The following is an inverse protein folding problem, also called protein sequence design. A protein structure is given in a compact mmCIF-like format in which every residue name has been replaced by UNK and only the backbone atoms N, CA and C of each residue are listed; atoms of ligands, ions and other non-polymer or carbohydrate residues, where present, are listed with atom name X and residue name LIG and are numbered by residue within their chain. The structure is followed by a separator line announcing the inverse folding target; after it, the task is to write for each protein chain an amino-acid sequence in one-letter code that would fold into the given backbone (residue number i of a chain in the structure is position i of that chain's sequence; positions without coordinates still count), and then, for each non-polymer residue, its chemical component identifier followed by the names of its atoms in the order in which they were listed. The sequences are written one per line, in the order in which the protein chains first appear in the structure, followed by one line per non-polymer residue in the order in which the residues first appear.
data_IF_403837638699
#
_entry.id   IF_403837638699
#
_cell.length_a   1.000
_cell.length_b   1.000
_cell.length_c   1.000
_cell.angle_alpha   90.00
_cell.angle_beta   90.00
_cell.angle_gamma   90.00
#
_symmetry.space_group_name_H-M   'P 1'
#
loop_
_entity.id
_entity.type
_entity.pdbx_description
1 polymer ?
#
# COMPACT_ATOMS: atom_id res chain seq x y z
N UNK A 1 24.84 25.28 12.43
CA UNK A 1 25.83 23.86 12.67
C UNK A 1 27.16 24.76 13.22
N UNK A 2 28.14 24.43 14.06
CA UNK A 2 29.26 24.25 14.06
C UNK A 2 29.95 23.11 13.56
N UNK A 3 30.93 23.08 13.48
CA UNK A 3 32.02 22.10 13.00
C UNK A 3 33.05 22.61 12.75
N UNK A 4 34.36 22.14 13.64
CA UNK A 4 35.75 22.32 13.36
C UNK A 4 35.53 23.65 13.55
N UNK A 5 34.71 24.36 14.60
CA UNK A 5 35.34 25.84 14.92
C UNK A 5 34.78 27.35 14.33
N UNK A 6 33.99 26.51 12.91
CA UNK A 6 32.94 27.64 11.92
C UNK A 6 31.64 27.11 12.31
N UNK A 7 31.15 28.15 12.02
CA UNK A 7 29.40 27.97 11.46
C UNK A 7 29.15 27.97 10.58
N UNK A 8 28.28 27.38 10.04
CA UNK A 8 27.39 27.02 8.78
C UNK A 8 25.75 27.65 9.06
N UNK A 9 25.34 28.08 8.67
CA UNK A 9 23.72 28.48 8.24
C UNK A 9 23.19 27.20 7.31
N UNK A 10 22.22 27.00 7.55
CA UNK A 10 21.58 25.81 6.38
C UNK A 10 19.73 26.41 6.92
N UNK A 11 19.32 26.40 5.47
CA UNK A 11 17.92 26.67 5.51
C UNK A 11 16.57 25.49 6.31
N UNK A 12 15.80 26.58 6.71
CA UNK A 12 14.84 25.71 7.33
C UNK A 12 13.85 25.82 6.13
N UNK A 13 12.87 24.45 5.82
CA UNK A 13 11.79 24.40 4.92
C UNK A 13 10.53 24.22 6.40
N UNK A 14 9.65 25.46 5.61
CA UNK A 14 8.67 24.81 6.29
C UNK A 14 7.33 24.43 5.74
N UNK A 15 6.43 23.48 5.91
CA UNK A 15 5.71 22.84 5.39
C UNK A 15 4.32 23.42 5.02
N UNK A 16 2.92 23.24 4.77
CA UNK A 16 1.56 23.86 4.63
C UNK A 16 0.73 24.09 6.03
N UNK A 17 1.37 22.77 7.11
CA UNK A 17 1.09 22.48 8.21
C UNK A 17 2.22 22.56 9.12
N UNK A 18 2.85 23.56 9.06
CA UNK A 18 4.05 23.75 10.09
C UNK A 18 4.89 22.50 10.02
N UNK A 19 5.32 21.73 9.36
CA UNK A 19 6.73 21.04 9.54
C UNK A 19 7.54 21.64 8.83
N UNK A 20 8.82 21.44 9.87
CA UNK A 20 10.21 22.17 9.32
C UNK A 20 11.42 21.16 9.07
N UNK A 21 11.90 21.50 8.11
CA UNK A 21 12.84 20.27 7.70
C UNK A 21 14.20 21.15 7.56
N UNK A 22 15.32 20.68 8.20
CA UNK A 22 16.76 21.51 7.85
C UNK A 22 16.97 21.22 6.37
N UNK A 23 17.38 21.99 5.06
CA UNK A 23 17.75 21.57 4.22
C UNK A 23 19.10 21.43 4.00
N UNK A 24 19.97 20.43 3.40
CA UNK A 24 21.00 19.91 3.55
C UNK A 24 22.10 19.58 2.53
N UNK A 25 20.56 20.25 1.31
CA UNK A 25 21.38 19.76 -0.12
C UNK A 25 23.16 20.38 0.12
N UNK A 26 23.38 21.39 0.70
CA UNK A 26 24.63 21.88 0.45
C UNK A 26 25.56 21.67 1.74
N UNK A 27 25.23 20.96 2.58
CA UNK A 27 25.89 20.02 3.70
C UNK A 27 27.20 19.80 3.41
N UNK A 28 27.42 18.71 2.38
CA UNK A 28 28.55 18.29 2.21
C UNK A 28 29.43 19.04 1.00
N UNK A 29 28.78 20.12 0.48
CA UNK A 29 29.77 21.02 -0.11
C UNK A 29 30.26 21.87 0.47
N UNK A 30 30.19 22.67 1.79
CA UNK A 30 30.41 23.38 2.35
C UNK A 30 31.37 22.24 3.82
N UNK A 31 30.85 21.42 4.03
CA UNK A 31 31.30 21.10 5.38
C UNK A 31 32.07 19.13 5.15
N UNK A 32 32.56 19.09 4.19
CA UNK A 32 32.66 17.59 4.16
C UNK A 32 31.72 16.19 4.12
N UNK A 33 30.63 16.72 5.19
CA UNK A 33 29.88 15.97 5.86
C UNK A 33 28.37 15.11 5.09
N UNK A 34 28.32 14.23 5.56
CA UNK A 34 26.97 13.46 4.88
C UNK A 34 26.01 13.16 6.05
N UNK A 35 25.20 13.30 5.96
CA UNK A 35 24.03 12.56 6.81
C UNK A 35 23.69 11.13 7.50
N UNK A 36 23.55 10.41 8.25
CA UNK A 36 23.55 9.19 8.13
C UNK A 36 21.84 8.83 8.97
N UNK A 37 21.02 8.04 8.51
CA UNK A 37 19.63 7.63 8.82
C UNK A 37 19.34 6.36 8.43
N UNK A 38 19.69 5.59 8.87
CA UNK A 38 19.53 4.05 8.25
C UNK A 38 17.88 3.84 8.39
N UNK A 39 17.24 3.45 7.23
CA UNK A 39 15.98 3.71 7.03
C UNK A 39 14.85 5.12 6.97
N UNK A 40 15.71 6.33 7.10
CA UNK A 40 15.32 7.23 7.06
C UNK A 40 14.07 7.33 8.18
N UNK A 41 13.92 7.62 9.16
CA UNK A 41 13.39 7.48 10.28
C UNK A 41 13.21 9.16 10.51
N UNK A 42 14.08 9.74 10.23
CA UNK A 42 14.40 11.25 10.74
C UNK A 42 14.73 11.98 9.38
N UNK A 43 14.42 11.75 8.11
CA UNK A 43 14.52 12.20 6.49
C UNK A 43 13.54 12.14 6.03
N UNK A 44 13.64 13.38 5.76
CA UNK A 44 12.32 14.30 4.83
C UNK A 44 12.80 13.96 3.29
N UNK A 45 12.89 12.62 2.66
CA UNK A 45 13.05 12.81 1.33
C UNK A 45 12.64 13.45 -0.09
N UNK A 46 11.20 14.02 0.31
CA UNK A 46 11.02 15.22 -0.66
C UNK A 46 9.55 16.22 -0.27
N UNK A 47 9.14 17.11 -0.94
CA UNK A 47 8.44 17.78 -0.65
C UNK A 47 7.03 17.17 -1.44
N UNK A 48 5.85 17.23 -0.72
CA UNK A 48 4.49 16.31 -1.38
C UNK A 48 3.32 16.82 -0.90
N UNK A 49 2.32 17.20 -2.34
CA UNK A 49 0.88 17.50 -1.75
C UNK A 49 0.16 16.29 -1.79
N UNK A 50 0.29 15.31 -1.75
CA UNK A 50 -0.43 14.27 -2.27
C UNK A 50 -1.11 13.56 -0.50
N UNK A 51 -0.24 13.68 0.44
CA UNK A 51 -0.72 12.99 1.80
C UNK A 51 -0.37 14.00 2.81
N UNK A 52 -1.13 14.61 3.48
CA UNK A 52 -1.12 14.58 5.18
C UNK A 52 -1.12 13.93 5.74
N UNK A 53 -0.10 13.39 7.00
CA UNK A 53 -0.35 12.86 7.99
C UNK A 53 0.26 13.23 9.17
N UNK A 54 -0.46 13.28 10.77
CA UNK A 54 -0.12 13.64 11.80
C UNK A 54 -0.42 12.38 12.35
N UNK A 55 0.83 11.75 13.05
CA UNK A 55 0.22 10.82 13.98
C UNK A 55 0.39 10.87 15.12
N UNK A 56 0.30 12.28 15.48
CA UNK A 56 0.33 12.15 17.04
C UNK A 56 -1.11 12.89 17.91
N UNK A 57 -1.81 13.49 16.38
CA UNK A 57 -3.06 13.98 16.08
C UNK A 57 -3.81 13.01 15.39
N UNK A 58 -4.01 12.01 15.44
CA UNK A 58 -4.12 10.98 14.69
C UNK A 58 -4.90 11.37 13.37
N UNK A 59 -4.46 12.38 12.42
CA UNK A 59 -5.13 12.81 11.46
C UNK A 59 -4.53 12.54 10.02
N UNK A 60 -5.54 12.01 8.75
CA UNK A 60 -4.98 11.47 7.45
C UNK A 60 -5.83 12.56 6.50
N UNK A 61 -4.95 13.03 5.30
CA UNK A 61 -5.69 13.56 4.39
C UNK A 61 -5.18 13.69 3.10
N UNK A 62 -5.69 13.08 2.11
CA UNK A 62 -5.85 13.28 0.68
C UNK A 62 -5.87 14.50 0.08
N UNK A 63 -5.10 15.35 -0.40
CA UNK A 63 -5.11 17.06 -0.85
C UNK A 63 -5.85 17.64 0.13
N UNK A 64 -5.79 17.62 1.18
CA UNK A 64 -6.43 18.23 2.45
C UNK A 64 -7.60 18.08 2.69
N UNK A 65 -8.63 16.71 2.09
CA UNK A 65 -9.70 16.35 2.52
C UNK A 65 -9.38 15.14 3.51
N UNK A 66 -9.93 14.98 4.55
CA UNK A 66 -10.33 14.22 6.02
C UNK A 66 -10.58 12.59 5.32
N UNK A 67 -10.16 11.84 6.01
CA UNK A 67 -10.08 10.56 5.31
C UNK A 67 -11.57 9.68 5.91
N UNK A 68 -11.80 10.20 6.61
CA UNK A 68 -13.09 9.98 7.53
C UNK A 68 -14.37 10.63 6.51
N UNK A 69 -14.36 11.26 5.45
CA UNK A 69 -15.21 12.30 4.75
C UNK A 69 -14.98 11.76 3.56
N UNK A 70 -13.99 11.25 3.27
CA UNK A 70 -13.39 10.53 1.77
C UNK A 70 -14.17 9.67 2.34
N UNK A 71 -13.57 8.49 3.00
CA UNK A 71 -14.62 7.08 2.97
C UNK A 71 -16.01 7.29 2.96
N UNK A 72 -16.51 7.99 3.66
CA UNK A 72 -17.77 8.17 3.88
C UNK A 72 -19.28 8.44 2.47
N UNK A 73 -18.10 9.33 1.84
CA UNK A 73 -19.04 9.77 0.83
C UNK A 73 -18.61 9.56 -0.64
N UNK A 74 -17.17 8.99 -0.84
CA UNK A 74 -16.62 8.79 -2.12
C UNK A 74 -16.75 8.00 -2.68
N UNK A 75 -16.52 7.80 -3.82
CA UNK A 75 -16.18 6.63 -4.57
C UNK A 75 -14.68 6.17 -4.92
N UNK A 76 -13.91 5.24 -4.88
CA UNK A 76 -12.73 4.86 -4.97
C UNK A 76 -12.02 5.82 -6.33
N UNK A 77 -12.49 5.63 -7.19
CA UNK A 77 -11.98 5.96 -8.54
C UNK A 77 -12.39 8.16 -8.42
N UNK A 78 -13.17 8.23 -7.32
CA UNK A 78 -13.25 9.37 -7.20
C UNK A 78 -11.82 10.27 -6.01
N UNK A 79 -11.61 9.16 -5.44
CA UNK A 79 -10.58 9.43 -4.02
C UNK A 79 -9.06 9.15 -5.29
N UNK A 80 -9.42 8.23 -6.32
CA UNK A 80 -8.28 7.61 -7.10
C UNK A 80 -7.29 8.95 -8.02
N UNK A 81 -8.68 9.43 -8.77
CA UNK A 81 -8.75 10.89 -8.93
C UNK A 81 -8.33 12.12 -8.64
N UNK A 82 -9.00 12.56 -7.67
CA UNK A 82 -8.35 13.72 -6.54
C UNK A 82 -6.72 13.48 -5.99
N UNK A 83 -6.22 12.19 -5.91
CA UNK A 83 -4.88 11.88 -4.84
C UNK A 83 -3.78 12.28 -6.90
N UNK A 84 -4.27 11.66 -7.64
CA UNK A 84 -3.60 11.87 -8.85
C UNK A 84 -3.67 13.19 -9.52
N UNK A 85 -4.46 13.56 -9.84
CA UNK A 85 -4.72 14.99 -10.32
C UNK A 85 -5.32 16.45 -9.35
N UNK A 86 -5.23 16.20 -7.67
CA UNK A 86 -4.91 17.03 -7.21
C UNK A 86 -6.58 17.60 -6.56
N UNK A 87 -7.46 17.33 -7.17
CA UNK A 87 -8.84 18.28 -6.96
C UNK A 87 -10.05 17.01 -7.09
N UNK A 88 -10.84 17.05 -6.38
CA UNK A 88 -11.88 16.36 -7.08
C UNK A 88 -12.41 16.17 -8.50
N UNK A 89 -13.09 15.15 -9.09
CA UNK A 89 -13.38 15.15 -10.14
C UNK A 89 -14.97 15.82 -10.36
N UNK A 90 -15.00 16.71 -11.46
CA UNK A 90 -16.65 17.05 -11.45
C UNK A 90 -17.29 16.00 -11.92
N UNK A 91 -18.57 15.82 -11.99
CA UNK A 91 -19.40 15.22 -12.57
C UNK A 91 -19.10 14.18 -13.96
N UNK A 92 -18.92 15.08 -14.87
CA UNK A 92 -17.79 14.71 -16.38
C UNK A 92 -16.47 14.25 -16.31
N UNK A 93 -15.61 15.29 -15.37
CA UNK A 93 -14.72 14.22 -15.71
C UNK A 93 -14.19 12.95 -15.07
N UNK A 94 -15.11 12.65 -14.06
CA UNK A 94 -15.74 11.28 -13.39
C UNK A 94 -15.91 10.49 -14.17
N UNK A 95 -17.17 10.60 -15.02
CA UNK A 95 -17.76 9.90 -16.11
C UNK A 95 -16.20 9.30 -17.28
N UNK A 96 -15.44 10.35 -18.05
CA UNK A 96 -14.91 10.46 -18.79
C UNK A 96 -13.79 9.50 -18.09
N UNK A 97 -13.17 10.27 -16.93
CA UNK A 97 -12.00 9.11 -16.17
C UNK A 97 -12.58 7.09 -16.19
N UNK A 98 -14.08 7.08 -15.37
CA UNK A 98 -14.30 5.78 -15.44
C UNK A 98 -14.31 5.22 -16.89
N UNK A 99 -14.96 5.80 -18.18
CA UNK A 99 -14.88 5.33 -19.49
C UNK A 99 -13.62 4.83 -19.80
N UNK A 100 -12.30 5.85 -19.30
CA UNK A 100 -11.23 5.55 -19.80
C UNK A 100 -10.71 4.59 -19.64
N UNK A 101 -10.74 4.54 -18.48
CA UNK A 101 -10.38 3.35 -17.37
C UNK A 101 -10.98 2.37 -18.23
N UNK A 102 -12.58 1.38 -18.43
CA UNK A 102 -13.20 0.88 -18.87
C UNK A 102 -12.42 0.10 -20.22
N UNK A 103 -12.12 1.51 -21.49
CA UNK A 103 -11.67 1.10 -22.78
C UNK A 103 -10.21 0.30 -22.42
N UNK A 104 -9.43 0.62 -21.29
CA UNK A 104 -8.13 0.10 -21.25
C UNK A 104 -7.88 -1.48 -20.32
N UNK A 105 -8.80 -1.81 -20.10
CA UNK A 105 -9.17 -3.56 -19.07
C UNK A 105 -9.04 -4.31 -19.59
N UNK A 106 -8.92 -4.38 -21.34
CA UNK A 106 -8.24 -5.65 -22.35
C UNK A 106 -6.81 -5.64 -21.96
N UNK A 107 -6.47 -6.56 -21.32
CA UNK A 107 -4.67 -6.63 -21.47
C UNK A 107 -4.74 -7.69 -22.66
N UNK A 108 -3.02 -7.51 -23.54
CA UNK A 108 -2.50 -8.11 -24.55
C UNK A 108 -2.65 -9.54 -24.09
N UNK A 109 -3.24 -10.37 -25.33
CA UNK A 109 -2.92 -11.99 -24.94
C UNK A 109 -2.06 -12.38 -24.56
N UNK A 110 -1.17 -12.10 -25.42
CA UNK A 110 0.38 -13.01 -24.69
C UNK A 110 0.64 -12.63 -23.23
N UNK A 111 -0.22 -11.52 -22.67
CA UNK A 111 0.82 -11.36 -21.00
C UNK A 111 -0.44 -13.03 -20.70
N UNK A 112 -1.06 -13.83 -21.37
CA UNK A 112 -1.97 -14.98 -20.71
C UNK A 112 -0.53 -15.83 -20.95
N UNK A 113 -0.04 -16.24 -22.15
CA UNK A 113 1.30 -16.89 -22.12
C UNK A 113 2.29 -16.55 -20.70
N UNK A 114 2.72 -15.30 -20.45
CA UNK A 114 3.73 -14.83 -19.30
C UNK A 114 2.85 -15.76 -17.80
N UNK A 115 1.60 -15.24 -17.50
CA UNK A 115 0.57 -15.96 -16.59
C UNK A 115 0.56 -16.91 -16.71
N UNK A 116 0.55 -18.42 -17.87
CA UNK A 116 0.56 -19.51 -17.87
C UNK A 116 2.12 -20.25 -17.54
N UNK A 117 3.16 -19.69 -18.07
CA UNK A 117 5.10 -19.91 -17.27
C UNK A 117 4.45 -19.93 -15.45
N UNK A 118 3.90 -19.10 -15.03
CA UNK A 118 4.20 -19.12 -13.52
C UNK A 118 3.37 -20.91 -12.94
N UNK A 119 4.13 -21.19 -11.96
CA UNK A 119 3.70 -22.12 -11.06
C UNK A 119 2.38 -22.03 -10.23
N UNK A 120 0.95 -22.93 -10.26
CA UNK A 120 0.16 -22.24 -9.17
C UNK A 120 0.16 -22.13 -7.64
N UNK A 121 1.26 -22.86 -7.59
CA UNK A 121 2.00 -22.18 -5.85
C UNK A 121 2.68 -21.25 -5.89
N UNK A 122 3.12 -20.50 -7.08
CA UNK A 122 3.57 -19.06 -6.90
C UNK A 122 3.27 -18.16 -5.95
N UNK A 123 3.47 -17.38 -4.78
CA UNK A 123 3.36 -16.55 -4.08
C UNK A 123 2.64 -15.36 -5.09
N UNK A 124 1.78 -15.08 -4.64
CA UNK A 124 0.56 -13.82 -5.56
C UNK A 124 1.21 -12.59 -6.14
N UNK A 125 2.01 -11.79 -4.80
CA UNK A 125 2.72 -11.10 -4.71
C UNK A 125 3.74 -10.94 -5.72
N UNK A 126 4.33 -11.88 -6.21
CA UNK A 126 5.43 -12.23 -7.13
C UNK A 126 5.18 -12.03 -7.94
N UNK A 127 4.27 -12.62 -8.74
CA UNK A 127 3.26 -12.86 -9.49
C UNK A 127 2.82 -11.82 -10.38
N UNK A 128 2.13 -10.50 -9.18
CA UNK A 128 1.78 -9.74 -9.26
C UNK A 128 2.72 -9.06 -9.80
N UNK A 129 4.02 -8.91 -9.12
CA UNK A 129 4.93 -7.58 -9.38
C UNK A 129 5.60 -8.27 -10.81
N UNK A 130 5.68 -9.23 -10.99
CA UNK A 130 6.96 -9.69 -12.21
C UNK A 130 5.96 -9.30 -13.65
N UNK A 131 4.30 -9.56 -14.02
CA UNK A 131 3.42 -9.33 -14.77
C UNK A 131 2.85 -7.97 -15.06
N UNK A 132 3.07 -6.95 -13.46
CA UNK A 132 2.94 -5.56 -13.69
C UNK A 132 4.25 -5.22 -14.47
N UNK A 133 5.87 -5.54 -13.87
CA UNK A 133 6.92 -4.85 -15.02
C UNK A 133 6.81 -5.89 -16.43
N UNK A 134 5.93 -6.87 -16.75
CA UNK A 134 5.93 -7.32 -18.07
C UNK A 134 5.41 -6.18 -19.44
N UNK A 135 4.31 -5.60 -18.03
CA UNK A 135 3.14 -4.78 -18.64
C UNK A 135 4.07 -3.77 -19.93
N UNK A 136 5.31 -3.25 -18.94
CA UNK A 136 6.17 -2.41 -19.71
C UNK A 136 6.43 -2.86 -21.47
N UNK A 137 6.66 -4.10 -21.65
CA UNK A 137 6.47 -4.38 -23.13
C UNK A 137 5.33 -4.22 -23.83
N UNK A 138 4.22 -4.18 -23.23
CA UNK A 138 3.17 -4.30 -24.53
C UNK A 138 2.91 -2.41 -23.78
N UNK A 139 3.36 -1.79 -23.43
CA UNK A 139 3.79 -0.41 -23.33
C UNK A 139 5.01 0.64 -23.71
N UNK A 140 5.69 0.16 -24.79
CA UNK A 140 6.72 0.58 -25.09
C UNK A 140 7.14 2.12 -25.37
N UNK A 141 6.34 3.19 -25.30
CA UNK A 141 5.93 4.33 -25.88
C UNK A 141 6.58 5.15 -24.07
N UNK A 142 7.35 5.60 -24.21
CA UNK A 142 7.70 6.69 -22.70
C UNK A 142 6.64 7.27 -22.66
N UNK A 143 5.98 7.22 -21.30
CA UNK A 143 5.01 8.63 -21.24
C UNK A 143 5.88 10.12 -21.17
N UNK A 144 5.41 11.08 -21.81
CA UNK A 144 5.69 12.54 -21.76
C UNK A 144 4.92 13.32 -20.74
N UNK A 145 5.78 13.47 -19.59
CA UNK A 145 4.81 13.22 -18.56
C UNK A 145 4.72 14.94 -18.32
N UNK A 146 5.14 15.92 -19.34
CA UNK A 146 4.82 17.24 -19.69
C UNK A 146 3.46 17.27 -20.90
N UNK A 147 3.54 16.18 -21.23
CA UNK A 147 1.75 15.92 -22.14
C UNK A 147 0.81 15.62 -20.84
N UNK A 148 -0.45 16.58 -21.02
CA UNK A 148 -1.71 15.91 -19.84
C UNK A 148 -2.17 14.92 -20.17
N UNK A 149 -2.39 14.46 -21.60
CA UNK A 149 -2.68 13.75 -22.00
C UNK A 149 -2.36 12.49 -22.11
N UNK A 150 -0.77 12.49 -22.12
CA UNK A 150 -0.25 11.08 -22.57
C UNK A 150 0.16 10.01 -20.90
N UNK A 151 0.05 11.28 -19.50
CA UNK A 151 -0.25 11.38 -18.31
C UNK A 151 -1.88 10.63 -18.12
N UNK A 152 -2.78 11.33 -18.77
CA UNK A 152 -4.29 11.02 -18.28
C UNK A 152 -4.18 9.62 -18.78
N UNK A 153 -3.76 9.39 -20.08
CA UNK A 153 -3.44 7.70 -20.73
C UNK A 153 -3.42 6.93 -19.73
N UNK A 154 -2.05 7.08 -19.34
CA UNK A 154 -1.13 5.90 -18.98
C UNK A 154 -1.53 5.58 -17.34
N UNK A 155 -2.13 6.87 -16.61
CA UNK A 155 -2.58 6.94 -15.50
C UNK A 155 -4.27 5.43 -15.72
N UNK A 156 -4.70 5.86 -16.63
CA UNK A 156 -5.93 4.94 -16.87
C UNK A 156 -5.57 3.56 -17.57
N UNK A 157 -4.23 3.46 -18.13
CA UNK A 157 -3.90 2.00 -18.15
C UNK A 157 -3.48 1.45 -17.16
N UNK A 158 -2.75 1.91 -16.12
CA UNK A 158 -2.19 1.41 -14.81
C UNK A 158 -3.65 0.85 -13.91
N UNK A 159 -4.61 1.88 -13.68
CA UNK A 159 -5.65 1.17 -13.04
C UNK A 159 -6.18 0.35 -13.68
N UNK A 160 -6.34 0.09 -14.73
CA UNK A 160 -7.19 -0.77 -15.63
C UNK A 160 -6.28 -2.29 -15.60
N UNK A 161 -4.72 -2.23 -15.72
CA UNK A 161 -4.09 -3.71 -16.21
C UNK A 161 -3.94 -3.60 -14.75
N UNK A 162 -3.67 -3.36 -13.95
CA UNK A 162 -3.17 -3.61 -12.69
C UNK A 162 -4.25 -4.57 -11.96
N UNK A 163 -5.22 -3.59 -12.25
CA UNK A 163 -6.77 -4.70 -11.25
C UNK A 163 -6.79 -5.74 -12.12
N UNK A 164 -6.55 -5.97 -13.27
CA UNK A 164 -7.27 -6.87 -14.25
C UNK A 164 -6.14 -8.10 -13.76
N UNK A 165 -4.75 -7.81 -13.98
CA UNK A 165 -3.57 -8.79 -13.46
C UNK A 165 -3.79 -9.39 -11.92
N UNK A 166 -4.06 -8.80 -11.32
CA UNK A 166 -4.59 -8.88 -9.65
C UNK A 166 -5.16 -9.61 -9.65
N UNK A 167 -6.71 -9.93 -10.53
CA UNK A 167 -7.37 -10.66 -10.18
C UNK A 167 -6.97 -11.94 -11.33
N UNK A 168 -6.22 -11.59 -12.28
CA UNK A 168 -6.02 -12.85 -13.17
C UNK A 168 -4.99 -14.13 -12.17
N UNK A 169 -3.99 -13.28 -11.57
CA UNK A 169 -3.12 -14.28 -10.36
C UNK A 169 -4.14 -14.73 -9.27
N UNK A 170 -4.72 -14.11 -8.59
CA UNK A 170 -6.14 -15.02 -8.07
C UNK A 170 -6.53 -16.49 -8.79
N UNK A 171 -7.24 -15.85 -10.30
CA UNK A 171 -7.82 -16.86 -11.06
C UNK A 171 -6.91 -18.01 -11.51
N UNK A 172 -5.78 -17.53 -11.15
CA UNK A 172 -4.37 -18.91 -12.17
C UNK A 172 -4.40 -19.85 -10.52
N UNK A 173 -4.26 -18.93 -10.02
CA UNK A 173 -3.96 -19.67 -8.49
C UNK A 173 -5.13 -20.76 -8.24
N UNK A 174 -6.51 -20.30 -8.59
CA UNK A 174 -7.69 -21.20 -8.28
C UNK A 174 -7.84 -22.37 -8.55
N UNK A 175 -6.81 -22.20 -10.19
CA UNK A 175 -7.53 -23.01 -11.33
C UNK A 175 -8.88 -22.88 -12.10
N UNK A 176 -9.19 -21.57 -11.83
CA UNK A 176 -10.64 -20.82 -12.58
C UNK A 176 -10.03 -20.46 -13.74
N UNK A 177 -10.73 -20.50 -14.99
CA UNK A 177 -10.97 -19.24 -16.20
C UNK A 177 -10.64 -17.85 -15.89
N UNK A 178 -9.84 -17.11 -16.76
CA UNK A 178 -9.91 -15.79 -16.70
C UNK A 178 -10.99 -14.92 -16.83
N UNK A 179 -11.09 -14.18 -16.15
CA UNK A 179 -12.48 -13.16 -16.16
C UNK A 179 -12.06 -11.97 -16.60
N UNK A 180 -13.39 -11.26 -17.75
CA UNK A 180 -13.12 -10.02 -17.99
C UNK A 180 -13.92 -8.99 -17.68
N UNK A 181 -13.72 -7.52 -17.75
CA UNK A 181 -14.57 -6.21 -17.01
C UNK A 181 -15.82 -6.08 -17.89
N UNK A 182 -16.59 -5.75 -17.44
CA UNK A 182 -18.21 -6.13 -17.16
C UNK A 182 -18.19 -3.99 -17.27
N UNK A 183 -18.33 -3.41 -18.69
CA UNK A 183 -18.19 -1.99 -18.91
C UNK A 183 -20.52 -1.76 -18.22
N UNK A 184 -20.73 -2.34 -17.77
CA UNK A 184 -22.51 -1.31 -17.11
C UNK A 184 -22.26 -2.15 -15.60
N UNK A 185 -21.24 -2.62 -15.25
CA UNK A 185 -20.91 -2.63 -13.99
C UNK A 185 -20.10 -1.74 -13.05
N UNK A 186 -20.00 -1.31 -12.20
CA UNK A 186 -19.25 -0.43 -11.30
C UNK A 186 -17.71 -0.65 -10.86
N UNK A 187 -16.69 -0.37 -10.85
CA UNK A 187 -15.64 -0.59 -10.69
C UNK A 187 -15.59 -1.47 -9.11
N UNK A 188 -15.93 -1.75 -8.05
CA UNK A 188 -15.98 -2.33 -7.12
C UNK A 188 -16.58 -3.55 -7.14
N UNK A 189 -17.46 -3.27 -8.04
CA UNK A 189 -18.81 -4.69 -8.74
C UNK A 189 -17.82 -5.34 -9.12
N UNK A 190 -16.88 -4.77 -10.59
CA UNK A 190 -16.14 -5.75 -11.54
C UNK A 190 -15.14 -6.84 -10.29
N UNK A 191 -13.94 -5.90 -9.02
CA UNK A 191 -13.26 -6.37 -8.52
C UNK A 191 -13.51 -7.28 -7.99
N UNK A 192 -14.96 -7.54 -7.46
CA UNK A 192 -15.47 -9.17 -6.96
C UNK A 192 -15.99 -9.89 -7.90
N UNK A 193 -16.79 -9.44 -9.10
CA UNK A 193 -16.75 -10.32 -10.20
C UNK A 193 -15.54 -11.09 -10.78
N UNK A 194 -14.56 -10.37 -11.12
CA UNK A 194 -13.42 -10.42 -11.82
C UNK A 194 -12.67 -11.77 -10.97
N UNK A 195 -12.61 -11.64 -9.48
CA UNK A 195 -12.21 -12.57 -8.55
C UNK A 195 -13.05 -13.95 -8.32
N UNK A 196 -14.53 -13.49 -8.29
CA UNK A 196 -15.22 -15.06 -7.61
C UNK A 196 -16.50 -15.24 -8.39
N UNK A 197 -16.32 -14.87 -9.57
CA UNK A 197 -17.47 -14.80 -10.61
C UNK A 197 -17.06 -16.47 -11.56
N UNK A 198 -18.11 -17.21 -11.60
CA UNK A 198 -17.77 -18.31 -12.48
C UNK A 198 -18.54 -18.62 -13.61
N UNK A 199 -18.20 -19.02 -14.64
CA UNK A 199 -18.65 -19.08 -15.85
C UNK A 199 -20.47 -19.78 -16.00
N UNK A 200 -20.31 -20.78 -14.67
CA UNK A 200 -21.61 -21.34 -14.69
C UNK A 200 -22.54 -20.70 -13.86
N UNK A 201 -22.49 -19.57 -12.82
CA UNK A 201 -23.02 -18.94 -12.36
C UNK A 201 -22.31 -17.77 -12.19
N UNK A 202 -23.70 -16.61 -12.06
CA UNK A 202 -23.95 -14.96 -11.65
C UNK A 202 -23.32 -15.13 -10.70
N UNK A 203 -22.17 -14.16 -10.34
CA UNK A 203 -22.05 -13.19 -9.09
C UNK A 203 -22.86 -12.48 -8.36
N UNK A 204 -23.68 -12.86 -7.42
CA UNK A 204 -24.67 -12.20 -6.83
C UNK A 204 -23.90 -10.97 -5.74
N UNK A 205 -23.84 -9.68 -6.24
CA UNK A 205 -23.38 -8.62 -5.94
C UNK A 205 -24.13 -8.17 -4.23
N UNK A 206 -23.32 -8.46 -3.43
CA UNK A 206 -23.71 -7.71 -2.32
C UNK A 206 -23.41 -6.65 -2.02
N UNK A 207 -24.23 -5.25 -1.97
CA UNK A 207 -24.04 -3.94 -1.89
C UNK A 207 -23.59 -4.00 -0.56
N UNK A 208 -23.68 -4.61 0.93
CA UNK A 208 -22.65 -4.29 2.09
C UNK A 208 -21.16 -4.48 1.45
N UNK A 209 -20.87 -5.57 0.93
CA UNK A 209 -19.36 -5.97 0.26
C UNK A 209 -19.09 -4.76 -0.77
N UNK A 210 -19.78 -4.56 -1.55
CA UNK A 210 -19.45 -3.30 -2.09
C UNK A 210 -18.87 -2.06 -1.40
N UNK A 211 -19.75 -1.65 -0.55
CA UNK A 211 -19.57 -0.78 0.17
C UNK A 211 -18.52 -1.00 1.06
N UNK A 212 -17.81 -1.68 1.58
CA UNK A 212 -17.09 -2.27 2.38
C UNK A 212 -15.70 -2.50 1.84
N UNK A 213 -15.66 -3.14 0.52
CA UNK A 213 -14.29 -3.19 -0.33
C UNK A 213 -13.78 -1.35 -0.52
N UNK A 214 -15.07 -0.66 -0.98
CA UNK A 214 -14.49 0.63 -1.05
C UNK A 214 -14.03 1.68 -0.58
N UNK A 215 -14.75 1.20 0.56
CA UNK A 215 -13.94 2.16 2.12
C UNK A 215 -12.41 1.58 2.53
N UNK A 216 -12.49 0.12 2.26
CA UNK A 216 -11.02 -0.25 2.63
C UNK A 216 -10.09 0.09 1.07
N UNK A 217 -10.37 0.08 0.09
CA UNK A 217 -9.47 0.94 -1.06
C UNK A 217 -8.96 1.87 -0.56
N UNK A 218 -10.39 2.55 -0.49
CA UNK A 218 -10.30 4.12 -0.38
C UNK A 218 -8.95 4.67 1.02
N UNK A 219 -8.95 3.76 2.01
CA UNK A 219 -8.04 3.91 3.14
C UNK A 219 -6.42 3.27 3.05
N UNK A 220 -6.61 2.74 1.93
CA UNK A 220 -5.53 2.00 1.03
C UNK A 220 -4.39 2.98 0.41
N UNK A 221 -5.60 3.93 -0.73
CA UNK A 221 -5.09 5.27 -1.08
C UNK A 221 -3.33 5.58 -1.20
N UNK A 222 -3.25 6.01 -0.53
CA UNK A 222 -1.88 6.74 0.03
C UNK A 222 -1.62 6.65 1.46
N UNK A 223 -0.26 6.80 1.85
CA UNK A 223 -0.26 6.63 3.11
C UNK A 223 1.74 7.42 3.65
N UNK A 224 1.38 8.69 2.93
CA UNK A 224 3.45 9.29 2.60
C UNK A 224 4.47 8.69 2.52
N UNK A 225 5.55 8.81 2.82
CA UNK A 225 6.90 8.02 2.49
C UNK A 225 6.69 6.78 3.11
N UNK A 226 5.83 5.86 2.82
CA UNK A 226 5.92 4.41 3.04
C UNK A 226 7.17 3.78 2.14
N UNK A 227 7.62 2.31 2.54
CA UNK A 227 8.51 1.96 2.15
C UNK A 227 8.31 1.74 0.73
N UNK A 228 7.02 1.05 0.07
CA UNK A 228 6.74 1.00 -1.12
C UNK A 228 6.48 2.55 -2.30
N UNK A 229 5.77 3.38 -1.77
CA UNK A 229 5.87 4.86 -2.17
C UNK A 229 7.07 5.23 -2.28
N UNK A 230 8.10 5.01 -1.53
CA UNK A 230 9.25 5.51 -1.22
C UNK A 230 10.02 4.79 -2.76
N UNK A 231 10.14 3.06 -2.68
CA UNK A 231 10.36 2.54 -3.41
C UNK A 231 10.29 2.84 -5.16
N UNK A 232 8.76 3.56 -5.36
CA UNK A 232 8.26 4.32 -6.72
C UNK A 232 9.28 5.19 -6.75
N UNK A 233 8.87 6.13 -5.77
CA UNK A 233 9.69 7.38 -6.03
C UNK A 233 11.62 7.27 -6.72
N UNK A 234 11.85 6.08 -5.99
CA UNK A 234 12.87 6.36 -6.27
C UNK A 234 13.35 5.04 -7.41
N UNK A 235 12.83 4.19 -8.05
CA UNK A 235 12.87 3.62 -9.16
C UNK A 235 12.38 4.92 -10.47
N UNK A 236 11.13 5.42 -10.67
CA UNK A 236 10.76 6.33 -11.28
C UNK A 236 11.63 7.42 -11.42
N UNK A 237 12.52 7.92 -10.34
CA UNK A 237 13.59 9.08 -10.65
C UNK A 237 14.58 8.79 -11.40
N UNK A 238 14.97 7.47 -11.57
CA UNK A 238 15.93 6.99 -12.90
C UNK A 238 15.12 6.68 -14.74
N UNK A 239 14.06 7.76 -14.17
CA UNK A 239 13.32 7.73 -15.81
C UNK A 239 12.56 6.34 -16.20
N UNK A 240 12.52 5.00 -15.11
CA UNK A 240 11.76 4.17 -15.67
C UNK A 240 10.61 4.02 -15.75
N UNK A 241 10.14 3.56 -16.50
CA UNK A 241 8.60 3.76 -17.27
C UNK A 241 7.65 3.24 -15.79
N UNK A 242 6.57 3.94 -15.94
CA UNK A 242 5.20 3.78 -14.78
C UNK A 242 4.94 2.09 -14.20
N UNK A 243 4.84 1.54 -15.13
CA UNK A 243 4.61 -0.12 -14.88
C UNK A 243 5.98 -0.46 -14.23
N UNK A 244 7.12 0.10 -14.45
CA UNK A 244 8.38 -0.58 -13.74
C UNK A 244 8.31 -0.01 -12.27
N UNK A 245 8.15 1.41 -11.76
CA UNK A 245 8.00 2.20 -10.73
C UNK A 245 7.08 0.88 -10.13
N UNK A 246 5.92 0.84 -10.74
CA UNK A 246 4.71 0.36 -9.60
C UNK A 246 4.95 -1.24 -9.25
N UNK A 247 5.55 -1.68 -10.43
CA UNK A 247 6.31 -3.48 -10.03
C UNK A 247 7.22 -3.36 -8.95
N UNK A 248 8.27 -2.56 -8.48
CA UNK A 248 8.97 -1.76 -7.63
C UNK A 248 8.26 -1.63 -6.33
N UNK A 249 7.06 -0.72 -6.25
CA UNK A 249 6.55 -0.96 -5.16
C UNK A 249 5.70 -1.99 -4.74
N UNK A 250 5.22 -3.11 -5.88
CA UNK A 250 4.53 -4.26 -5.46
C UNK A 250 5.58 -5.22 -4.77
N UNK A 251 6.95 -5.28 -4.86
CA UNK A 251 7.72 -5.73 -4.28
C UNK A 251 8.00 -5.20 -3.27
N UNK A 252 8.24 -4.37 -3.21
CA UNK A 252 8.15 -3.41 -1.51
C UNK A 252 7.32 -3.76 -0.64
N UNK A 253 6.33 -4.00 -1.21
CA UNK A 253 4.69 -3.72 -0.65
C UNK A 253 4.43 -5.27 -0.30
N UNK A 254 5.22 -6.00 -0.50
CA UNK A 254 5.39 -8.10 -0.07
C UNK A 254 6.15 -7.82 0.68
N UNK A 255 6.80 -7.16 1.20
CA UNK A 255 8.16 -7.49 2.25
C UNK A 255 6.70 -7.26 3.78
N UNK A 256 7.27 -8.52 4.33
CA UNK A 256 6.80 -9.09 5.49
C UNK A 256 6.87 -7.65 6.35
N UNK A 257 7.25 -6.71 6.70
CA UNK A 257 7.66 -5.57 7.23
C UNK A 257 6.57 -4.18 6.81
N UNK A 258 5.93 -4.65 5.91
CA UNK A 258 5.22 -3.50 4.78
C UNK A 258 3.40 -4.12 5.02
N UNK A 259 3.72 -4.67 3.82
CA UNK A 259 2.13 -5.48 3.71
C UNK A 259 1.75 -6.68 3.84
N UNK A 260 2.74 -7.14 4.63
CA UNK A 260 1.94 -8.57 5.23
C UNK A 260 1.28 -8.51 6.65
N UNK A 261 1.22 -7.11 7.20
CA UNK A 261 0.44 -7.09 8.48
C UNK A 261 -0.89 -7.76 8.52
N UNK A 262 -1.77 -7.44 7.69
CA UNK A 262 -3.12 -7.74 7.60
C UNK A 262 -3.12 -9.76 7.14
N UNK A 263 -2.36 -9.83 6.94
CA UNK A 263 -2.18 -11.42 6.62
C UNK A 263 -1.42 -12.36 8.14
N UNK A 264 -1.10 -11.31 8.50
CA UNK A 264 -0.63 -12.33 9.48
C UNK A 264 -1.25 -12.03 10.75
N UNK A 265 -2.37 -11.17 11.00
CA UNK A 265 -3.02 -10.63 11.52
C UNK A 265 -4.19 -12.41 11.97
N UNK A 266 -4.27 -12.68 10.62
CA UNK A 266 -5.48 -13.91 10.34
C UNK A 266 -4.29 -15.43 10.75
N UNK A 267 -3.18 -15.17 10.80
CA UNK A 267 -2.45 -16.24 10.89
C UNK A 267 -2.48 -16.20 12.42
N UNK A 268 -2.23 -15.23 12.60
CA UNK A 268 -2.40 -15.03 14.58
C UNK A 268 -3.39 -15.50 15.33
N UNK A 269 -5.18 -15.26 14.55
CA UNK A 269 -6.10 -15.76 15.33
C UNK A 269 -5.82 -17.07 14.72
N UNK A 270 -5.57 -17.23 13.80
CA UNK A 270 -6.01 -18.89 13.61
C UNK A 270 -4.74 -19.67 14.37
N UNK A 271 -3.51 -19.42 14.89
CA UNK A 271 -2.99 -19.64 16.12
C UNK A 271 -3.20 -20.24 17.45
N UNK A 272 -3.99 -19.16 17.51
CA UNK A 272 -4.75 -18.75 18.71
C UNK A 272 -5.76 -19.88 18.92
N UNK A 273 -6.66 -19.48 17.72
CA UNK A 273 -7.60 -20.67 17.91
C UNK A 273 -7.27 -21.92 17.93
N UNK A 274 -6.82 -22.39 17.11
CA UNK A 274 -5.91 -23.92 16.88
C UNK A 274 -4.97 -24.36 18.32
N UNK A 275 -4.47 -23.44 19.54
CA UNK A 275 -4.10 -23.57 20.44
C UNK A 275 -4.99 -24.46 21.73
N UNK A 276 -6.17 -23.26 21.47
CA UNK A 276 -7.20 -24.38 22.14
C UNK A 276 -6.98 -23.70 24.02
N UNK A 277 -6.16 -23.18 24.28
CA UNK A 277 -6.10 -22.52 25.89
C UNK A 277 -6.27 -21.31 26.27
N UNK A 278 -7.45 -20.56 25.06
CA UNK A 278 -7.56 -19.24 25.26
C UNK A 278 -7.01 -18.40 24.62
N UNK A 279 -7.53 -17.04 24.25
CA UNK A 279 -7.54 -15.75 24.47
C UNK A 279 -6.41 -15.09 25.22
N UNK A 280 -6.89 -15.52 26.45
CA UNK A 280 -6.14 -14.78 27.73
C UNK A 280 -4.39 -15.12 27.83
N UNK A 281 -4.57 -16.38 27.34
CA UNK A 281 -3.38 -17.10 27.22
C UNK A 281 -2.42 -16.17 26.48
N UNK A 282 -2.69 -15.89 25.54
CA UNK A 282 -1.74 -14.86 24.13
C UNK A 282 -1.88 -13.77 25.05
N UNK A 283 -2.50 -13.24 25.08
CA UNK A 283 -2.79 -11.86 26.35
C UNK A 283 -1.44 -11.68 27.33
N UNK A 284 -1.18 -12.34 27.86
CA UNK A 284 0.06 -12.66 28.94
C UNK A 284 1.21 -13.13 27.99
N UNK A 285 1.32 -13.62 26.93
CA UNK A 285 1.81 -13.51 26.31
C UNK A 285 2.71 -12.59 25.61
N UNK A 286 1.90 -11.44 24.88
CA UNK A 286 1.93 -10.24 24.57
C UNK A 286 2.66 -9.61 25.50
N UNK A 287 2.27 -9.49 26.73
CA UNK A 287 2.66 -8.58 28.15
C UNK A 287 3.91 -9.34 28.55
N UNK A 288 4.59 -10.21 28.08
CA UNK A 288 5.47 -10.54 28.52
C UNK A 288 7.22 -10.00 27.74
N UNK A 289 7.77 -10.04 27.57
CA UNK A 289 8.88 -8.97 27.27
C UNK A 289 9.64 -10.03 26.58
N UNK A 290 9.71 -11.17 27.36
CA UNK A 290 10.44 -12.05 27.29
C UNK A 290 10.25 -13.08 26.11
N UNK A 291 8.65 -13.36 25.69
CA UNK A 291 8.18 -14.26 24.81
C UNK A 291 7.90 -13.43 23.27
N UNK A 292 8.43 -14.43 22.81
CA UNK A 292 8.46 -13.32 21.23
C UNK A 292 6.88 -13.30 20.74
N UNK A 293 5.73 -13.92 21.35
CA UNK A 293 4.86 -13.52 20.90
C UNK A 293 4.75 -11.91 20.57
N UNK A 294 3.98 -11.65 19.64
CA UNK A 294 3.34 -9.88 19.43
C UNK A 294 2.00 -10.20 19.07
N UNK A 295 0.93 -9.29 19.54
CA UNK A 295 -0.45 -9.11 18.59
C UNK A 295 0.14 -8.40 17.70
N UNK A 296 -0.58 -8.97 16.37
CA UNK A 296 -0.63 -8.73 15.20
C UNK A 296 -1.95 -7.74 14.70
N UNK A 297 -1.47 -6.57 14.40
CA UNK A 297 -2.54 -5.47 13.64
C UNK A 297 -2.68 -4.60 14.89
N UNK A 298 -2.03 -4.65 16.38
CA UNK A 298 -2.10 -3.51 17.19
C UNK A 298 -0.63 -3.01 17.45
N UNK A 299 -1.50 -1.57 17.57
CA UNK A 299 -0.01 -0.39 17.48
C UNK A 299 -0.30 -0.23 16.11
N UNK A 300 1.13 0.83 15.75
CA UNK A 300 1.53 2.10 14.37
C UNK A 300 2.56 2.13 14.75
N UNK A 301 3.48 2.58 13.61
CA UNK A 301 4.99 3.28 13.65
C UNK A 301 4.74 4.60 13.39
N UNK A 302 3.82 5.08 13.02
CA UNK A 302 3.41 6.71 12.95
C UNK A 302 2.34 6.96 13.75
N UNK A 303 1.10 6.42 14.06
CA UNK A 303 0.16 6.79 14.83
C UNK A 303 0.55 6.85 16.20
N UNK A 304 0.76 7.39 17.14
CA UNK A 304 1.29 7.18 18.66
C UNK A 304 -0.28 7.38 19.54
N UNK A 305 -1.97 7.73 18.51
CA UNK A 305 -2.95 8.10 19.04
C UNK A 305 -4.00 6.65 18.03
N UNK A 306 -5.40 7.20 18.04
CA UNK A 306 -5.86 5.94 17.90
C UNK A 306 -5.81 5.83 16.01
N UNK A 307 -5.47 5.39 14.81
CA UNK A 307 -5.55 5.08 13.60
C UNK A 307 -6.73 5.51 13.07
N UNK A 308 -7.25 6.67 12.34
CA UNK A 308 -8.51 7.12 12.05
C UNK A 308 -8.96 6.36 10.76
N UNK A 309 -8.28 5.84 10.33
CA UNK A 309 -8.94 4.45 9.17
C UNK A 309 -9.41 3.55 10.18
N UNK A 310 -9.09 2.84 11.42
CA UNK A 310 -9.15 2.08 11.79
C UNK A 310 -10.95 1.91 12.38
N UNK A 311 -11.38 3.15 12.93
CA UNK A 311 -12.90 3.17 13.24
C UNK A 311 -13.90 3.51 12.23
N UNK A 312 -13.39 3.78 10.71
CA UNK A 312 -14.27 3.53 10.07
C UNK A 312 -14.11 2.51 9.35
N UNK A 313 -13.08 1.14 9.43
CA UNK A 313 -12.57 -0.15 8.69
C UNK A 313 -13.81 -1.12 10.01
N UNK A 314 -13.37 -0.86 11.07
CA UNK A 314 -14.30 -1.66 12.10
C UNK A 314 -16.04 -1.66 11.81
N UNK A 315 -16.50 -0.84 11.52
CA UNK A 315 -18.02 -0.70 11.42
C UNK A 315 -18.00 -1.00 10.27
N UNK A 316 -17.51 -1.44 8.90
CA UNK A 316 -17.43 -1.83 7.68
C UNK A 316 -17.25 -3.29 8.24
N UNK A 317 -16.29 -3.69 8.92
CA UNK A 317 -16.23 -5.27 8.69
C UNK A 317 -17.02 -5.85 9.54
N UNK A 318 -18.27 -4.88 11.27
CA UNK A 318 -18.97 -5.60 11.48
C UNK A 318 -20.21 -5.92 10.65
N UNK A 319 -20.37 -4.41 9.89
CA UNK A 319 -21.85 -4.98 8.71
C UNK A 319 -21.04 -6.47 7.42
N UNK A 320 -20.45 -6.65 7.00
CA UNK A 320 -20.11 -7.45 6.06
C UNK A 320 -20.01 -9.02 7.16
N UNK A 321 -19.48 -8.99 8.18
CA UNK A 321 -19.90 -10.13 8.62
C UNK A 321 -21.33 -10.59 9.20
N UNK A 322 -21.93 -9.35 9.66
CA UNK A 322 -23.30 -9.56 9.70
C UNK A 322 -24.19 -9.52 8.17
N UNK A 323 -23.60 -9.37 7.36
CA UNK A 323 -24.69 -9.30 5.47
C UNK A 323 -24.27 -10.75 5.19
N UNK A 324 -22.83 -11.22 5.81
CA UNK A 324 -22.93 -12.69 5.40
C UNK A 324 -23.34 -14.11 6.30
N UNK A 325 -23.85 -13.15 7.53
CA UNK A 325 -24.14 -13.91 8.44
C UNK A 325 -22.83 -15.24 8.92
N UNK A 326 -21.98 -15.03 9.49
CA UNK A 326 -20.51 -15.49 9.64
C UNK A 326 -20.67 -15.69 10.84
N UNK A 327 -20.38 -16.90 11.47
CA UNK A 327 -20.41 -17.46 12.64
C UNK A 327 -18.89 -18.36 12.94
N UNK A 328 -17.68 -17.46 12.92
CA UNK A 328 -16.47 -18.25 12.97
C UNK A 328 -16.16 -18.00 14.19
N UNK A 329 -15.23 -18.88 14.81
CA UNK A 329 -14.99 -18.82 16.20
C UNK A 329 -14.02 -17.38 15.79
N UNK A 330 -12.77 -17.45 14.58
CA UNK A 330 -11.75 -16.50 15.05
C UNK A 330 -12.62 -15.30 14.75
N UNK A 331 -13.38 -14.99 14.56
CA UNK A 331 -14.12 -13.33 14.32
C UNK A 331 -14.20 -13.10 16.01
N UNK A 332 -15.28 -14.18 16.94
CA UNK A 332 -14.96 -14.09 18.14
C UNK A 332 -13.85 -13.55 19.17
N UNK A 333 -12.30 -14.61 19.07
CA UNK A 333 -11.53 -14.19 19.22
C UNK A 333 -11.27 -12.77 18.97
N UNK A 334 -10.95 -12.37 17.58
CA UNK A 334 -10.61 -11.01 17.63
C UNK A 334 -11.58 -10.16 18.39
N UNK A 335 -12.62 -10.25 18.20
CA UNK A 335 -13.66 -9.28 19.06
C UNK A 335 -13.00 -9.36 20.70
N UNK A 336 -12.72 -10.36 21.50
CA UNK A 336 -12.33 -10.28 22.90
C UNK A 336 -11.16 -9.51 22.76
N UNK A 337 -9.47 -10.10 21.75
CA UNK A 337 -8.91 -9.56 21.96
C UNK A 337 -8.76 -7.78 21.45
N UNK A 338 -10.00 -7.02 20.52
CA UNK A 338 -9.93 -5.98 20.46
C UNK A 338 -10.71 -5.17 21.78
N UNK A 339 -12.18 -5.94 22.50
CA UNK A 339 -11.98 -5.55 23.89
C UNK A 339 -10.80 -4.88 24.84
N UNK A 340 -10.02 -6.08 25.04
CA UNK A 340 -9.19 -6.02 25.77
C UNK A 340 -7.77 -4.85 25.88
N UNK A 341 -7.63 -4.54 24.28
CA UNK A 341 -6.64 -3.83 23.88
C UNK A 341 -7.12 -2.29 24.62
N UNK A 342 -8.48 -2.06 24.12
CA UNK A 342 -9.05 -1.00 24.62
C UNK A 342 -9.61 -0.48 25.98
N UNK A 343 -10.16 -1.79 26.83
CA UNK A 343 -10.34 -1.46 28.00
C UNK A 343 -8.63 -1.90 28.91
N UNK A 344 -7.55 -2.77 28.79
CA UNK A 344 -6.73 -3.35 29.89
C UNK A 344 -5.71 -2.01 29.45
N UNK A 345 -5.13 -1.65 30.68
CA UNK A 345 -3.84 -0.64 31.11
C UNK A 345 -2.41 -0.89 30.35
N UNK A 346 -2.21 -2.05 30.32
CA UNK A 346 -0.83 -2.08 29.88
C UNK A 346 -0.83 -2.02 28.19
N UNK A 347 -2.15 -2.13 27.28
CA UNK A 347 -2.22 -1.97 26.02
C UNK A 347 -2.48 -0.28 25.91
N UNK A 348 -3.42 0.54 26.71
CA UNK A 348 -3.52 1.92 26.57
C UNK A 348 -2.08 2.62 26.67
N UNK A 349 -1.18 1.93 27.58
CA UNK A 349 -0.06 2.68 27.78
C UNK A 349 0.96 3.19 26.94
N UNK A 350 0.52 2.25 26.47
CA UNK A 350 1.58 1.84 25.09
C UNK A 350 1.22 2.13 23.75
N UNK A 351 -0.41 2.53 23.57
CA UNK A 351 -0.79 2.52 22.08
C UNK A 351 -1.03 1.41 21.18
N UNK A 352 -1.03 0.41 22.08
CA UNK A 352 -1.69 -0.70 21.20
C UNK A 352 -3.17 -1.16 20.56
N UNK A 353 -3.63 -0.34 20.15
CA UNK A 353 -4.82 0.00 19.64
C UNK A 353 -4.95 -0.72 18.47
N UNK A 354 -6.34 -1.58 17.95
CA UNK A 354 -6.00 -2.35 17.07
C UNK A 354 -6.03 -1.40 15.55
N UNK A 355 -5.50 -1.36 14.60
CA UNK A 355 -4.75 -0.28 13.12
C UNK A 355 -5.86 -1.44 12.46
N UNK A 356 -6.01 -0.16 10.63
CA UNK A 356 -6.25 -0.86 9.80
C UNK A 356 -6.16 -1.77 9.34
N UNK A 357 -5.14 -2.88 9.66
CA UNK A 357 -4.69 -4.45 9.18
C UNK A 357 -5.27 -5.52 9.87
N UNK A 358 -5.82 -4.92 11.34
CA UNK A 358 -6.39 -5.97 11.90
C UNK A 358 -7.93 -5.83 11.34
N UNK A 359 -8.65 -5.11 11.07
CA UNK A 359 -10.03 -5.06 10.10
C UNK A 359 -9.97 -5.50 9.24
N UNK A 360 -9.00 -5.00 8.20
CA UNK A 360 -8.74 -5.24 6.84
C UNK A 360 -9.01 -6.71 6.56
N UNK A 361 -7.61 -7.54 7.34
CA UNK A 361 -8.03 -9.34 7.67
C UNK A 361 -9.04 -9.74 7.56
N UNK A 362 -9.61 -9.41 8.59
CA UNK A 362 -11.41 -9.93 8.93
C UNK A 362 -12.28 -9.89 7.80
N UNK A 363 -12.24 -8.82 6.76
CA UNK A 363 -12.48 -8.41 5.33
C UNK A 363 -12.61 -9.37 5.25
N UNK A 364 -11.60 -9.57 4.53
CA UNK A 364 -10.64 -10.50 3.56
C UNK A 364 -11.19 -11.95 3.51
N UNK A 365 -10.61 -12.10 5.09
CA UNK A 365 -11.14 -13.87 5.39
C UNK A 365 -12.67 -13.73 5.33
N UNK A 366 -13.69 -12.95 5.57
CA UNK A 366 -14.99 -12.83 5.22
C UNK A 366 -15.31 -13.42 4.46
N UNK A 367 -15.01 -12.42 2.63
CA UNK A 367 -15.46 -12.73 1.86
C UNK A 367 -14.83 -14.32 0.98
N UNK A 368 -13.92 -14.81 1.80
CA UNK A 368 -13.59 -16.09 1.60
C UNK A 368 -12.27 -15.66 0.42
N UNK A 369 -11.44 -14.82 0.72
CA UNK A 369 -10.38 -14.41 0.01
C UNK A 369 -8.82 -15.30 0.84
N UNK A 370 -8.09 -15.94 -0.02
CA UNK A 370 -7.30 -16.65 0.46
C UNK A 370 -5.80 -15.30 1.17
N UNK A 371 -5.77 -15.78 2.04
CA UNK A 371 -4.32 -15.08 2.79
C UNK A 371 -3.03 -14.27 2.18
N UNK A 372 -2.81 -14.82 1.03
CA UNK A 372 -2.03 -14.57 0.33
C UNK A 372 -2.34 -13.62 -0.78
N UNK A 373 -3.60 -13.26 -0.89
CA UNK A 373 -3.91 -12.51 -2.15
C UNK A 373 -4.61 -10.61 -1.23
N UNK A 374 -4.17 -10.94 0.30
CA UNK A 374 -4.70 -9.78 0.80
C UNK A 374 -3.57 -8.36 0.67
N UNK A 375 -2.46 -8.78 0.22
CA UNK A 375 -1.26 -7.99 0.17
C UNK A 375 -1.70 -7.51 -1.42
N UNK A 376 -2.84 -8.59 -1.90
CA UNK A 376 -2.63 -8.46 -3.78
C UNK A 376 -3.65 -7.46 -3.81
N UNK A 377 -4.78 -6.82 -2.93
CA UNK A 377 -5.98 -6.13 -2.45
C UNK A 377 -5.43 -5.18 -2.13
N UNK A 378 -4.32 -4.95 -1.28
CA UNK A 378 -3.85 -3.67 -0.81
C UNK A 378 -2.78 -3.17 -1.89
N UNK A 379 -2.87 -3.56 -2.29
CA UNK A 379 -1.84 -3.35 -3.82
C UNK A 379 -3.04 -2.70 -4.94
N UNK A 380 -4.00 -2.95 -5.16
CA UNK A 380 -5.25 -2.57 -5.93
C UNK A 380 -5.81 -1.28 -5.05
N UNK A 381 -5.59 -0.92 -4.02
CA UNK A 381 -6.10 0.34 -3.17
C UNK A 381 -4.80 1.30 -2.83
N UNK A 382 -3.75 0.95 -3.03
CA UNK A 382 -2.26 1.87 -3.04
C UNK A 382 -1.94 2.21 -4.66
N UNK A 383 -2.67 1.51 -5.11
CA UNK A 383 -2.11 2.03 -6.81
C UNK A 383 -2.37 3.15 -6.87
N UNK A 384 -3.48 4.36 -7.02
CA UNK A 384 -3.62 5.17 -7.08
C UNK A 384 -2.54 6.38 -6.22
N UNK A 385 -1.77 6.14 -4.83
CA UNK A 385 -1.14 6.49 -4.61
C UNK A 385 0.27 6.32 -4.55
N UNK A 386 0.80 5.17 -5.50
CA UNK A 386 1.78 5.57 -6.12
C UNK A 386 2.03 6.01 -7.69
N UNK A 387 1.08 5.80 -8.12
CA UNK A 387 1.04 6.77 -9.71
C UNK A 387 1.11 8.29 -9.29
N UNK A 388 0.32 9.13 -8.17
CA UNK A 388 -0.01 10.44 -7.97
C UNK A 388 1.66 11.01 -7.37
N UNK A 389 2.32 9.78 -6.22
CA UNK A 389 3.92 9.98 -5.90
C UNK A 389 4.73 9.96 -7.59
N UNK A 390 4.49 8.91 -8.20
CA UNK A 390 5.37 8.92 -9.32
C UNK A 390 5.58 10.33 -10.41
N UNK A 391 3.84 10.56 -10.20
CA UNK A 391 3.57 11.88 -11.19
C UNK A 391 3.69 12.97 -10.90
N UNK A 392 3.72 13.66 -9.17
CA UNK A 392 4.79 14.53 -8.77
C UNK A 392 6.29 14.43 -8.79
N UNK A 393 6.57 13.18 -8.66
CA UNK A 393 8.01 13.50 -8.40
C UNK A 393 8.36 13.90 -10.04
N UNK A 394 8.29 12.99 -11.18
CA UNK A 394 8.42 13.28 -12.37
C UNK A 394 8.40 14.78 -12.94
N UNK A 395 6.95 15.33 -12.69
CA UNK A 395 6.63 16.53 -13.09
C UNK A 395 7.45 17.59 -12.10
N UNK A 396 7.48 17.51 -11.27
CA UNK A 396 8.87 18.34 -9.78
C UNK A 396 10.49 18.69 -10.83
N UNK A 397 10.46 17.64 -11.73
CA UNK A 397 11.85 17.02 -12.39
C UNK A 397 13.05 16.77 -10.77
N UNK A 398 12.36 16.13 -10.26
CA UNK A 398 13.34 15.87 -8.78
C UNK A 398 14.56 15.07 -9.38
N UNK A 399 15.55 15.28 -9.04
CA UNK A 399 16.99 14.85 -9.23
C UNK A 399 16.83 13.00 -9.17
N UNK A 400 17.76 12.28 -9.43
CA UNK A 400 17.97 10.71 -9.56
C UNK A 400 18.05 10.49 -8.32
N UNK A 401 17.19 9.55 -7.56
CA UNK A 401 17.81 9.26 -6.26
C UNK A 401 18.75 8.29 -5.98
N UNK A 402 20.24 9.14 -5.30
CA UNK A 402 21.24 8.49 -5.11
C UNK A 402 21.98 8.66 -3.64
N UNK A 403 21.61 7.46 -3.13
CA UNK A 403 21.76 8.08 -1.55
C UNK A 403 23.18 7.50 -1.41
N UNK A 404 24.30 8.02 -0.66
CA UNK A 404 25.75 7.64 0.11
C UNK A 404 25.59 6.82 0.76
N UNK A 405 26.87 6.04 1.44
CA UNK A 405 26.99 5.44 2.12
C UNK A 405 28.12 5.65 3.03
N UNK A 406 28.37 5.21 4.08
CA UNK A 406 30.06 5.69 4.71
C UNK A 406 30.54 3.77 4.96
N UNK A 407 31.69 4.04 4.32
CA UNK A 407 32.64 2.97 3.86
C UNK A 407 32.66 2.43 4.93
N UNK A 408 32.90 1.12 5.64
CA UNK A 408 33.49 0.20 6.86
C UNK A 408 34.71 -0.73 6.28
N UNK A 409 34.56 -1.01 5.13
CA UNK A 409 35.37 -1.99 4.52
C UNK A 409 36.66 -1.48 5.24
N UNK A 410 37.39 -2.71 4.36
CA UNK A 410 39.20 -2.60 4.25
C UNK A 410 39.51 -1.40 3.55
N UNK A 411 40.66 -0.96 3.94
CA UNK A 411 41.61 -0.25 3.36
C UNK A 411 42.02 -0.45 2.29
N UNK A 412 42.36 0.11 1.18
CA UNK A 412 43.50 0.02 0.43
C UNK A 412 44.12 -1.56 0.25
N UNK A 413 44.19 -2.86 -0.68
CA UNK A 413 45.28 -3.68 -0.70
C UNK A 413 44.99 -4.28 -1.70
N UNK A 414 46.83 -4.87 -1.67
CA UNK A 414 47.19 -4.69 -2.94
C UNK A 414 45.84 -6.11 -3.61
N UNK A 415 46.10 -6.61 -5.19
CA UNK A 415 45.95 -7.88 -5.56
C UNK A 415 46.78 -9.02 -5.21
N UNK A 416 46.46 -9.81 -4.88
CA UNK A 416 47.03 -11.31 -4.83
C UNK A 416 46.18 -12.16 -5.90
N UNK A 417 47.26 -12.74 -6.13
CA UNK A 417 46.81 -13.76 -7.34
C UNK A 417 46.36 -15.13 -7.03
N UNK A 418 45.34 -15.57 -7.86
CA UNK A 418 45.08 -16.94 -7.39
C UNK A 418 45.46 -17.95 -6.60
N UNK A 419 47.27 -18.32 -7.17
CA UNK A 419 47.72 -18.98 -6.46
C UNK A 419 48.36 -18.94 -5.31
N UNK A 420 48.41 -17.84 -4.53
CA UNK A 420 49.41 -16.96 -3.69
C UNK A 420 47.83 -16.72 -2.25
N UNK A 421 46.63 -17.38 -2.61
CA UNK A 421 46.11 -16.77 -1.78
C UNK A 421 46.04 -17.83 -0.57
#
# INVERSE_FOLDING_TARGET
MIFEGKEYEFPIVVGTENEKAINIEKLRALTGLITLDSGYKNTGSCKSAVTFLDGERGILRYRGYNIEELAAKAEFLEVAYLLIFGELPTAEEYDDFKRTIHKYTLVHEDMRHIMDGFPRSAHPMGVLASATSALTAFNPVPVNVNCPKHVYQAVCKAIAKVTIIASWVYRKREGLPLNYYDNKKGYIENILRLFFEIPTEEYKINPTIVSALNKLLILHGDHEQNCSTSTVRLVGSSEAGLFASISSGVSALWGRLHGGANQAVIEMLEEIHADGGGVDKFINKAKDKNDPFRLMGFGHRVYKNFDPRAKIIKVAADDVLNALGIDDPIFGIAKHLEKVALEDEYFKSRNLYPNVDFYSGIIYKALGMHLEMFTVLFAIGRLPGWIAQWKEMRQGGEPIGRPRQIYVGATERPFVELNKR
#
